data_IF_068287463343
#
_entry.id   IF_068287463343
#
_cell.length_a   1.000
_cell.length_b   1.000
_cell.length_c   1.000
_cell.angle_alpha   90.00
_cell.angle_beta   90.00
_cell.angle_gamma   90.00
#
_symmetry.space_group_name_H-M   'P 1'
#
loop_
_entity.id
_entity.type
_entity.pdbx_description
1 polymer ?
#
# COMPACT_ATOMS: atom_id res chain seq x y z
N UNK A 1 -11.55 -46.92 -50.78
CA UNK A 1 -12.25 -46.47 -50.88
C UNK A 1 -13.24 -45.59 -49.78
N UNK A 2 -12.84 -44.11 -49.70
CA UNK A 2 -11.95 -42.92 -50.03
C UNK A 2 -12.14 -42.24 -48.64
N UNK A 3 -10.40 -42.09 -47.75
CA UNK A 3 -9.63 -40.85 -48.40
C UNK A 3 -10.09 -39.40 -47.70
N UNK A 4 -9.54 -39.05 -47.01
CA UNK A 4 -9.02 -37.76 -46.79
C UNK A 4 -10.13 -36.51 -46.38
N UNK A 5 -10.05 -35.83 -45.00
CA UNK A 5 -9.05 -34.45 -45.26
C UNK A 5 -10.12 -33.31 -45.54
N UNK A 6 -10.56 -32.24 -44.75
CA UNK A 6 -11.26 -31.32 -45.41
C UNK A 6 -12.49 -30.95 -44.18
N UNK A 7 -12.17 -29.89 -43.72
CA UNK A 7 -11.60 -28.35 -43.45
C UNK A 7 -10.96 -27.71 -42.36
N UNK A 8 -10.00 -26.65 -42.65
CA UNK A 8 -9.66 -26.06 -41.44
C UNK A 8 -10.32 -24.60 -41.56
N UNK A 9 -11.18 -24.48 -40.24
CA UNK A 9 -11.31 -22.90 -40.57
C UNK A 9 -10.32 -22.38 -39.30
N UNK A 10 -9.33 -21.87 -39.55
CA UNK A 10 -8.81 -20.74 -38.38
C UNK A 10 -9.89 -19.41 -38.52
N UNK A 11 -10.51 -19.12 -37.52
CA UNK A 11 -10.85 -17.85 -37.37
C UNK A 11 -8.99 -16.82 -36.59
N UNK A 12 -8.37 -16.78 -37.50
CA UNK A 12 -7.70 -15.65 -36.80
C UNK A 12 -8.43 -14.11 -36.64
N UNK A 13 -8.75 -14.52 -35.09
CA UNK A 13 -9.15 -13.34 -34.39
C UNK A 13 -8.30 -12.82 -33.13
N UNK A 14 -7.13 -13.04 -33.56
CA UNK A 14 -5.73 -12.41 -32.38
C UNK A 14 -6.75 -10.45 -32.20
N UNK A 15 -7.79 -10.31 -31.43
CA UNK A 15 -7.89 -9.19 -30.80
C UNK A 15 -6.90 -8.57 -29.95
N UNK A 16 -6.01 -8.76 -30.37
CA UNK A 16 -4.50 -7.69 -29.84
C UNK A 16 -5.76 -6.05 -29.34
N UNK A 17 -6.12 -6.21 -28.12
CA UNK A 17 -6.51 -4.97 -27.61
C UNK A 17 -5.16 -4.05 -27.28
N UNK A 18 -4.40 -3.49 -28.40
CA UNK A 18 -3.40 -2.96 -28.13
C UNK A 18 -3.90 -1.40 -27.23
N UNK A 19 -3.34 -1.44 -25.87
CA UNK A 19 -2.41 -0.48 -25.20
C UNK A 19 -2.52 1.20 -25.19
N UNK A 20 -2.94 1.28 -23.64
CA UNK A 20 -2.70 2.73 -23.56
C UNK A 20 -3.92 3.62 -23.15
N UNK A 21 -5.23 3.79 -22.82
CA UNK A 21 -5.80 4.68 -22.44
C UNK A 21 -4.50 5.71 -21.76
N UNK A 22 -3.77 6.75 -22.54
CA UNK A 22 -4.22 8.10 -21.87
C UNK A 22 -4.01 8.64 -20.77
N UNK A 23 -2.75 9.08 -20.61
CA UNK A 23 -2.33 9.84 -19.59
C UNK A 23 -3.84 9.96 -18.62
N UNK A 24 -3.49 9.37 -17.07
CA UNK A 24 -3.54 10.09 -16.29
C UNK A 24 -3.19 10.87 -15.66
N UNK A 25 -3.73 12.69 -16.27
CA UNK A 25 -3.65 13.84 -16.37
C UNK A 25 -2.84 13.59 -14.19
N UNK A 26 -1.82 13.56 -14.51
CA UNK A 26 -1.12 13.69 -12.86
C UNK A 26 -1.58 15.08 -13.05
N UNK A 27 -2.77 15.34 -11.94
CA UNK A 27 -3.14 16.09 -11.41
C UNK A 27 -2.24 16.48 -10.32
N UNK A 28 -1.15 17.14 -10.35
CA UNK A 28 -0.15 17.49 -9.30
C UNK A 28 -0.52 18.88 -9.07
N UNK A 29 -1.90 18.80 -8.10
CA UNK A 29 -2.87 20.16 -7.70
C UNK A 29 -3.23 19.67 -6.76
N UNK A 30 -2.85 20.05 -5.47
CA UNK A 30 -2.03 21.52 -5.25
C UNK A 30 -0.96 20.83 -3.93
N UNK A 31 -0.15 21.18 -3.89
CA UNK A 31 0.45 21.28 -2.41
C UNK A 31 -0.50 22.24 -1.39
N UNK A 32 -1.62 22.31 -1.42
CA UNK A 32 -2.18 23.17 -0.27
C UNK A 32 -1.77 22.40 1.38
N UNK A 33 -0.53 22.83 1.48
CA UNK A 33 -0.08 22.83 2.75
C UNK A 33 -0.85 23.48 3.75
N UNK A 34 -2.50 22.95 4.04
CA UNK A 34 -2.80 22.64 5.07
C UNK A 34 -1.96 22.58 6.28
N UNK A 35 -0.87 23.80 7.20
CA UNK A 35 -0.11 24.18 7.58
C UNK A 35 -0.48 22.90 9.21
N UNK A 36 -1.91 22.82 8.68
CA UNK A 36 -2.08 21.78 10.07
C UNK A 36 -1.21 20.97 10.59
N UNK A 37 -0.94 21.41 12.06
CA UNK A 37 0.43 20.35 12.65
C UNK A 37 0.29 18.90 12.47
N UNK A 38 1.22 18.45 11.55
CA UNK A 38 1.10 17.09 11.17
C UNK A 38 2.32 16.04 12.47
N UNK A 39 1.93 15.10 13.14
CA UNK A 39 2.80 14.18 13.78
C UNK A 39 2.33 13.18 12.81
N UNK A 40 3.89 12.82 12.45
CA UNK A 40 4.58 11.83 11.88
C UNK A 40 5.46 10.44 12.69
N UNK A 41 4.79 9.50 12.45
CA UNK A 41 5.78 8.26 13.03
C UNK A 41 5.45 7.01 12.74
N UNK A 42 7.26 6.38 12.91
CA UNK A 42 7.36 5.34 11.84
C UNK A 42 7.67 4.74 12.66
N UNK A 43 7.27 2.61 12.42
CA UNK A 43 7.79 1.84 12.88
C UNK A 43 8.35 0.89 12.14
N UNK A 44 9.77 0.37 12.22
CA UNK A 44 10.51 -0.62 11.35
C UNK A 44 10.24 -2.14 12.38
N UNK A 45 9.83 -3.00 11.51
CA UNK A 45 9.16 -4.43 11.74
C UNK A 45 10.82 -5.66 11.38
N UNK A 46 11.37 -6.36 12.12
CA UNK A 46 11.45 -7.71 11.64
C UNK A 46 11.22 -8.91 12.01
N UNK A 47 10.74 -9.88 11.10
CA UNK A 47 10.63 -10.84 11.68
C UNK A 47 11.47 -12.25 10.42
N UNK A 48 12.73 -12.49 10.79
CA UNK A 48 13.13 -13.42 9.72
C UNK A 48 14.03 -12.64 9.52
N UNK A 49 14.18 -13.02 8.19
CA UNK A 49 14.61 -12.05 6.86
C UNK A 49 13.84 -10.94 6.35
N UNK A 50 12.83 -10.92 7.02
CA UNK A 50 11.79 -9.84 6.52
C UNK A 50 11.96 -8.47 7.44
N UNK A 51 11.74 -7.37 6.59
CA UNK A 51 11.17 -6.16 7.18
C UNK A 51 9.92 -5.92 7.24
N UNK A 52 9.01 -5.18 7.41
CA UNK A 52 7.90 -4.35 7.24
C UNK A 52 7.93 -3.34 8.03
N UNK A 53 6.77 -2.15 7.69
CA UNK A 53 6.85 -0.91 8.00
C UNK A 53 5.05 -0.45 8.86
N UNK A 54 5.51 0.22 9.53
CA UNK A 54 3.77 0.70 9.90
C UNK A 54 4.02 2.07 10.18
N UNK A 55 3.51 3.31 9.45
CA UNK A 55 3.96 4.60 9.98
C UNK A 55 2.22 5.16 10.20
N UNK A 56 2.59 6.02 10.95
CA UNK A 56 1.23 6.37 11.39
C UNK A 56 1.31 8.02 10.99
N UNK A 57 0.55 9.03 10.46
CA UNK A 57 0.15 11.10 10.17
C UNK A 57 -0.72 10.92 10.35
N UNK A 58 -0.60 12.33 11.73
CA UNK A 58 -2.27 12.49 12.46
C UNK A 58 -1.80 13.61 11.97
N UNK A 59 -3.02 14.56 11.69
CA UNK A 59 -3.40 16.12 12.08
C UNK A 59 -4.56 16.26 12.81
N UNK A 60 -4.61 17.67 13.48
CA UNK A 60 -6.14 17.91 14.39
C UNK A 60 -7.52 17.57 13.43
N UNK A 61 -7.53 16.96 12.24
CA UNK A 61 -8.15 16.62 11.60
C UNK A 61 -8.70 15.03 11.90
N UNK A 62 -7.92 14.56 11.44
CA UNK A 62 -7.85 12.95 11.36
C UNK A 62 -6.68 12.33 11.32
N UNK A 63 -6.00 10.59 10.91
CA UNK A 63 -4.95 10.40 11.12
C UNK A 63 -5.20 9.05 10.09
N UNK A 64 -3.63 8.88 9.42
CA UNK A 64 -4.16 7.39 8.62
C UNK A 64 -2.88 6.85 9.24
N UNK A 65 -2.87 5.08 9.35
CA UNK A 65 -1.48 4.19 8.93
C UNK A 65 -1.80 3.75 7.67
N UNK A 66 0.09 3.92 7.43
CA UNK A 66 0.36 2.71 6.39
C UNK A 66 0.61 2.01 7.13
N UNK A 67 0.72 0.53 6.10
CA UNK A 67 1.43 -0.67 6.47
C UNK A 67 2.13 -0.90 4.92
N UNK A 68 3.84 -1.25 4.85
CA UNK A 68 3.99 -2.33 3.90
C UNK A 68 4.57 -3.74 4.84
N UNK A 69 4.16 -4.75 3.96
CA UNK A 69 4.25 -5.99 4.41
C UNK A 69 4.77 -6.91 3.40
N UNK A 70 6.18 -7.57 3.48
CA UNK A 70 6.39 -7.78 2.04
C UNK A 70 6.26 -8.99 1.66
N UNK A 71 4.51 -9.58 2.40
CA UNK A 71 4.24 -10.56 2.22
C UNK A 71 3.41 -10.38 1.11
N UNK A 72 2.53 -8.91 1.40
CA UNK A 72 1.55 -8.68 0.69
C UNK A 72 1.85 -7.24 -0.38
N UNK A 73 1.30 -7.56 -2.01
CA UNK A 73 1.62 -6.89 -3.01
C UNK A 73 1.86 -6.05 -3.01
N UNK A 74 0.51 -4.84 -2.30
CA UNK A 74 0.50 -3.63 -2.26
C UNK A 74 0.23 -3.02 -0.69
N UNK A 75 0.85 -1.70 -0.65
CA UNK A 75 0.65 -1.08 1.05
C UNK A 75 -0.70 -0.89 1.14
N UNK A 76 -1.25 -1.01 2.55
CA UNK A 76 -2.28 -1.02 2.99
C UNK A 76 -2.51 0.74 3.89
N UNK A 77 -3.65 0.67 2.97
CA UNK A 77 -3.86 2.17 3.69
C UNK A 77 -5.38 2.42 4.78
N UNK A 78 -5.08 2.73 6.00
CA UNK A 78 -6.30 2.80 7.03
C UNK A 78 -6.18 4.60 7.11
N UNK A 79 -7.51 5.06 7.19
CA UNK A 79 -7.69 6.23 7.28
C UNK A 79 -8.69 6.76 8.54
N UNK A 80 -8.55 7.42 9.51
CA UNK A 80 -9.38 7.70 10.69
C UNK A 80 -10.14 8.84 10.86
N UNK A 81 -11.01 9.20 11.57
CA UNK A 81 -11.59 10.31 11.49
C UNK A 81 -10.94 11.59 12.81
N UNK A 82 -10.03 10.86 13.49
CA UNK A 82 -9.66 11.43 14.73
C UNK A 82 -8.20 11.14 15.00
N UNK A 83 -7.59 11.77 15.32
CA UNK A 83 -6.11 11.27 15.80
C UNK A 83 -6.09 10.39 17.21
N UNK A 84 -6.43 10.74 17.92
CA UNK A 84 -6.67 9.56 19.06
C UNK A 84 -7.10 8.27 18.68
N UNK A 85 -7.87 7.94 17.74
CA UNK A 85 -8.57 6.80 17.32
C UNK A 85 -7.69 6.04 16.12
N UNK A 86 -6.67 6.79 15.58
CA UNK A 86 -5.57 6.73 14.44
C UNK A 86 -4.22 6.04 15.73
N UNK A 87 -4.00 6.79 17.27
CA UNK A 87 -2.87 6.48 17.40
C UNK A 87 -3.52 5.18 18.55
N UNK A 88 -4.94 4.78 18.58
CA UNK A 88 -5.27 3.85 19.51
C UNK A 88 -5.09 2.41 18.76
N UNK A 89 -5.15 2.74 17.54
CA UNK A 89 -5.07 1.47 16.52
C UNK A 89 -3.77 1.31 15.94
N UNK A 90 -2.72 2.30 16.15
CA UNK A 90 -1.49 2.11 15.57
C UNK A 90 -0.94 1.70 16.76
N UNK A 91 -0.82 1.87 17.85
CA UNK A 91 -0.22 1.20 19.01
C UNK A 91 -0.90 -0.57 19.04
N UNK A 92 -2.39 -0.09 18.79
CA UNK A 92 -2.63 -1.74 18.55
C UNK A 92 -2.13 -3.13 17.65
N UNK A 93 -2.11 -2.22 16.42
CA UNK A 93 -1.40 -2.77 15.69
C UNK A 93 0.32 -3.04 15.99
N UNK A 94 0.87 -2.59 16.60
CA UNK A 94 2.37 -2.68 17.00
C UNK A 94 2.09 -3.73 18.09
N UNK A 95 1.22 -4.15 19.06
CA UNK A 95 0.80 -5.06 19.72
C UNK A 95 0.60 -6.20 18.88
N UNK A 96 -0.52 -5.96 18.21
CA UNK A 96 -0.59 -7.29 17.29
C UNK A 96 0.40 -7.87 16.78
N UNK A 97 1.37 -6.92 15.98
CA UNK A 97 2.72 -7.60 15.75
C UNK A 97 3.79 -8.53 16.57
N UNK A 98 3.65 -7.54 17.74
CA UNK A 98 4.62 -8.36 18.48
C UNK A 98 3.99 -9.54 19.16
N UNK A 99 3.01 -9.55 19.04
CA UNK A 99 2.34 -11.04 19.59
C UNK A 99 1.91 -11.74 18.37
N UNK A 100 2.29 -11.73 16.97
CA UNK A 100 2.57 -12.44 15.76
C UNK A 100 4.09 -13.11 15.45
N UNK A 101 5.01 -12.29 16.45
CA UNK A 101 6.39 -12.86 16.45
C UNK A 101 7.36 -11.53 15.53
N UNK A 102 6.69 -10.59 15.30
CA UNK A 102 7.56 -9.39 14.50
C UNK A 102 8.36 -8.90 15.96
N UNK A 103 9.74 -8.25 15.65
CA UNK A 103 9.96 -7.56 16.69
C UNK A 103 9.97 -5.96 16.14
N UNK A 104 9.79 -5.09 16.71
CA UNK A 104 10.16 -4.21 16.51
C UNK A 104 11.53 -3.12 16.50
N UNK A 105 12.16 -3.06 15.67
CA UNK A 105 13.68 -2.91 15.58
C UNK A 105 13.90 -1.03 15.58
N UNK A 106 12.74 -0.26 15.13
CA UNK A 106 12.47 1.30 14.86
C UNK A 106 11.49 1.44 15.18
N UNK A 107 11.19 2.58 16.08
CA UNK A 107 9.40 3.23 16.39
C UNK A 107 10.23 4.79 16.63
N UNK A 108 9.90 5.59 15.78
CA UNK A 108 9.99 7.09 16.17
C UNK A 108 9.71 7.77 15.00
N UNK A 109 10.47 8.87 14.41
CA UNK A 109 10.15 9.90 13.64
C UNK A 109 10.67 9.60 12.31
N UNK A 110 10.30 9.96 11.59
CA UNK A 110 11.00 9.38 9.75
C UNK A 110 12.34 9.40 9.45
N UNK A 111 12.72 8.41 8.94
CA UNK A 111 14.20 8.34 8.92
C UNK A 111 14.48 9.44 7.76
N UNK A 112 15.25 10.67 7.74
CA UNK A 112 15.71 11.20 6.56
C UNK A 112 17.08 11.02 5.99
N UNK A 113 17.59 10.55 4.65
CA UNK A 113 18.89 9.83 4.55
C UNK A 113 19.21 10.31 3.19
#
# INVERSE_FOLDING_TARGET
MIDVDDEIERDDDAEAEEYFEEGDEFDGDEDDEDDEPSVVRTAVLKKNDMLALISLRTTDSGGQIVRIDPRETMPSVQRYESQPEALKWFTRSLATSRKNGWSVVYDGEPMIG
#
